data_IF_255318052236
#
_entry.id   IF_255318052236
#
_cell.length_a   1.000
_cell.length_b   1.000
_cell.length_c   1.000
_cell.angle_alpha   90.00
_cell.angle_beta   90.00
_cell.angle_gamma   90.00
#
_symmetry.space_group_name_H-M   'P 1'
#
loop_
_entity.id
_entity.type
_entity.pdbx_description
1 polymer ?
#
# COMPACT_ATOMS: atom_id res chain seq x y z
N UNK A 1 -1.26 -0.77 -10.50
CA UNK A 1 -0.37 -1.58 -10.97
C UNK A 1 -0.08 -1.68 -12.56
N UNK A 2 1.09 -0.86 -13.57
CA UNK A 2 0.96 -1.47 -15.22
C UNK A 2 1.68 -2.76 -14.93
N UNK A 3 0.68 -3.76 -15.31
CA UNK A 3 0.73 -5.17 -15.76
C UNK A 3 1.96 -5.76 -15.84
N UNK A 4 3.26 -5.27 -15.88
CA UNK A 4 4.45 -6.02 -15.57
C UNK A 4 5.27 -6.40 -14.47
N UNK A 5 4.61 -5.75 -13.13
CA UNK A 5 5.13 -5.67 -11.83
C UNK A 5 3.94 -5.63 -10.68
N UNK A 6 3.72 -6.51 -11.08
CA UNK A 6 2.02 -6.64 -9.54
C UNK A 6 2.56 -6.73 -8.47
N UNK A 7 2.57 -5.72 -7.30
CA UNK A 7 3.27 -5.96 -5.77
C UNK A 7 2.39 -6.21 -4.75
N UNK A 8 1.41 -5.48 -5.13
CA UNK A 8 -0.13 -5.81 -4.18
C UNK A 8 -1.72 -6.04 -5.07
N UNK A 9 -2.14 -6.84 -4.12
CA UNK A 9 -3.59 -6.88 -4.56
C UNK A 9 -4.69 -6.65 -3.37
N UNK A 10 -5.65 -6.64 -3.96
CA UNK A 10 -6.92 -7.17 -2.28
C UNK A 10 -7.94 -7.79 -2.18
N UNK A 11 -8.11 -8.75 -1.52
CA UNK A 11 -8.81 -9.49 -1.22
C UNK A 11 -10.17 -9.82 -1.49
N UNK A 12 -10.85 -8.25 -1.60
CA UNK A 12 -11.73 -7.79 -2.03
C UNK A 12 -12.36 -7.53 -3.40
N UNK A 13 -11.68 -7.53 -3.86
CA UNK A 13 -11.94 -7.83 -5.57
C UNK A 13 -10.60 -8.53 -6.10
N UNK A 14 -10.67 -9.78 -6.08
CA UNK A 14 -9.78 -10.67 -6.45
C UNK A 14 -10.51 -11.78 -6.97
N UNK A 15 -10.14 -11.96 -8.55
CA UNK A 15 -10.43 -12.99 -9.30
C UNK A 15 -9.19 -14.44 -9.68
N UNK A 16 -9.80 -15.33 -9.42
CA UNK A 16 -8.34 -16.63 -10.17
C UNK A 16 -9.42 -17.45 -10.46
N UNK A 17 -8.68 -18.38 -11.21
CA UNK A 17 -8.77 -19.86 -11.59
C UNK A 17 -9.01 -20.88 -10.27
N UNK A 18 -9.78 -21.92 -10.17
CA UNK A 18 -9.94 -23.18 -9.37
C UNK A 18 -8.62 -23.71 -9.08
N UNK A 19 -8.45 -24.13 -10.65
CA UNK A 19 -6.82 -24.46 -10.91
C UNK A 19 -5.72 -24.03 -10.31
N UNK A 20 -5.72 -22.88 -10.00
CA UNK A 20 -4.65 -22.06 -9.32
C UNK A 20 -4.50 -21.88 -8.08
N UNK A 21 -5.71 -21.98 -7.39
CA UNK A 21 -6.44 -22.09 -6.34
C UNK A 21 -5.63 -23.24 -5.59
N UNK A 22 -6.32 -24.26 -6.08
CA UNK A 22 -5.93 -25.48 -5.56
C UNK A 22 -4.81 -26.50 -5.50
N UNK A 23 -3.60 -25.37 -6.54
CA UNK A 23 -2.16 -25.77 -5.80
C UNK A 23 -1.56 -24.53 -4.87
N UNK A 24 -2.23 -23.42 -5.13
CA UNK A 24 -1.69 -22.79 -3.77
C UNK A 24 -1.90 -22.72 -2.34
N UNK A 25 -3.26 -23.51 -2.43
CA UNK A 25 -3.88 -23.69 -0.65
C UNK A 25 -2.75 -24.30 0.13
N UNK A 26 -2.05 -25.34 -0.04
CA UNK A 26 -1.00 -26.48 0.11
C UNK A 26 0.48 -24.99 0.67
N UNK A 27 0.55 -23.97 0.32
CA UNK A 27 1.87 -23.41 0.22
C UNK A 27 1.76 -21.77 1.15
N UNK A 28 -0.12 -21.23 1.29
CA UNK A 28 -0.46 -20.30 1.78
C UNK A 28 0.04 -20.73 3.39
N UNK A 29 0.70 -19.31 4.13
CA UNK A 29 1.33 -19.20 5.55
C UNK A 29 -0.08 -19.26 6.35
N UNK A 30 -0.68 -20.75 6.46
CA UNK A 30 -1.59 -21.20 7.56
C UNK A 30 -1.77 -20.49 9.00
N UNK A 31 -0.50 -19.88 9.65
CA UNK A 31 0.09 -19.36 10.40
C UNK A 31 -0.51 -17.77 10.61
N UNK A 32 -0.81 -16.97 9.55
CA UNK A 32 -0.91 -15.73 9.44
C UNK A 32 -2.67 -15.72 9.47
N UNK A 33 -3.12 -15.34 10.38
CA UNK A 33 -4.61 -14.74 10.49
C UNK A 33 -5.20 -13.57 9.14
N UNK A 34 -5.03 -13.80 8.41
CA UNK A 34 -5.00 -13.18 6.91
C UNK A 34 -4.05 -13.09 5.84
N UNK A 35 -3.93 -12.48 4.92
CA UNK A 35 -2.76 -12.17 3.75
C UNK A 35 -2.93 -13.50 2.71
N UNK A 36 -3.81 -13.61 2.41
CA UNK A 36 -4.39 -15.00 1.66
C UNK A 36 -3.97 -14.87 0.47
N UNK A 37 -4.63 -13.54 -0.49
CA UNK A 37 -4.46 -12.62 -1.16
C UNK A 37 -2.70 -12.14 -1.39
N UNK A 38 -2.38 -11.47 -0.82
CA UNK A 38 -0.69 -11.19 -1.25
C UNK A 38 0.22 -12.40 -1.36
N UNK A 39 -0.23 -13.28 -0.86
CA UNK A 39 0.85 -15.01 -0.59
C UNK A 39 -0.02 -15.68 -1.73
N UNK A 40 -1.40 -15.49 -2.17
CA UNK A 40 -1.87 -16.37 -3.74
C UNK A 40 -0.96 -15.02 -4.78
N UNK A 41 -0.89 -13.94 -4.52
CA UNK A 41 0.13 -13.37 -5.63
C UNK A 41 1.66 -13.67 -5.53
N UNK A 42 2.02 -14.10 -4.53
CA UNK A 42 3.41 -13.90 -4.39
C UNK A 42 3.62 -15.84 -4.87
N UNK A 43 2.50 -16.74 -4.65
CA UNK A 43 2.76 -18.02 -5.29
C UNK A 43 2.53 -17.73 -6.80
N UNK A 44 1.32 -16.96 -7.52
CA UNK A 44 1.63 -16.64 -8.94
C UNK A 44 2.16 -16.28 -9.90
N UNK A 45 2.99 -15.23 -8.90
CA UNK A 45 4.39 -15.02 -9.69
C UNK A 45 5.86 -15.94 -9.56
N UNK A 46 5.83 -16.49 -8.29
CA UNK A 46 6.69 -17.79 -8.40
C UNK A 46 6.29 -18.66 -9.28
N UNK A 47 5.31 -19.08 -9.92
CA UNK A 47 5.25 -19.60 -10.94
C UNK A 47 5.07 -19.38 -12.40
N UNK A 48 5.78 -18.17 -12.61
CA UNK A 48 5.45 -16.60 -13.67
C UNK A 48 4.35 -17.01 -14.29
N UNK A 49 3.07 -17.07 -13.56
CA UNK A 49 2.05 -16.90 -13.41
C UNK A 49 1.55 -15.69 -14.44
N UNK A 50 0.49 -15.39 -15.02
CA UNK A 50 -0.35 -14.37 -15.50
C UNK A 50 -1.37 -13.61 -14.75
N UNK A 51 -0.82 -12.01 -14.37
CA UNK A 51 -1.89 -11.79 -13.54
C UNK A 51 -2.13 -9.96 -14.28
N UNK A 52 -3.70 -9.61 -14.56
CA UNK A 52 -4.03 -8.26 -15.04
C UNK A 52 -4.70 -7.53 -14.08
N UNK A 53 -4.63 -6.70 -14.01
CA UNK A 53 -4.98 -5.34 -13.71
C UNK A 53 -6.22 -5.04 -14.50
N UNK A 54 -7.57 -5.44 -13.53
CA UNK A 54 -8.62 -4.80 -14.09
C UNK A 54 -9.22 -3.60 -13.62
N UNK A 55 -9.00 -2.14 -14.69
CA UNK A 55 -8.80 -0.83 -14.66
C UNK A 55 -10.22 -0.74 -14.93
N UNK A 56 -11.43 -0.46 -14.30
CA UNK A 56 -12.76 -0.47 -14.83
C UNK A 56 -13.33 0.23 -13.79
N UNK A 57 -14.24 1.02 -13.98
CA UNK A 57 -15.19 1.85 -12.86
C UNK A 57 -16.21 0.80 -12.33
N UNK A 58 -16.98 0.52 -12.84
CA UNK A 58 -17.42 -1.36 -12.87
C UNK A 58 -16.85 -2.17 -11.70
N UNK A 59 -15.55 -2.12 -11.68
CA UNK A 59 -14.60 -3.10 -11.11
C UNK A 59 -14.32 -2.56 -9.91
N UNK A 60 -15.12 -1.52 -9.43
CA UNK A 60 -14.70 -1.07 -7.98
C UNK A 60 -15.42 -1.44 -6.51
N UNK A 61 -14.81 -2.21 -5.43
CA UNK A 61 -15.76 -2.49 -4.50
C UNK A 61 -15.40 -1.95 -3.70
N UNK A 62 -16.64 -1.26 -2.75
CA UNK A 62 -16.60 -0.43 -2.01
C UNK A 62 -17.04 -1.37 -0.64
N UNK A 63 -15.94 -0.59 0.50
CA UNK A 63 -15.73 -1.54 1.91
C UNK A 63 -16.09 -0.21 2.83
N UNK A 64 -16.54 -1.14 3.89
CA UNK A 64 -17.01 -0.10 4.93
C UNK A 64 -15.45 0.46 5.71
N UNK A 65 -15.35 1.68 6.14
CA UNK A 65 -14.28 2.20 6.32
C UNK A 65 -14.11 1.76 8.20
N UNK A 66 -12.75 1.81 8.92
CA UNK A 66 -12.97 1.08 10.15
C UNK A 66 -13.45 2.49 10.95
N UNK A 67 -14.30 2.24 11.97
CA UNK A 67 -15.30 2.73 13.20
C UNK A 67 -14.36 3.70 14.04
N UNK A 68 -13.10 3.32 14.03
CA UNK A 68 -13.21 4.01 15.02
C UNK A 68 -11.40 4.18 15.00
N UNK A 69 -10.39 5.08 15.05
CA UNK A 69 -8.95 5.46 15.14
C UNK A 69 -8.30 4.03 15.19
N UNK A 70 -8.64 3.72 16.84
CA UNK A 70 -7.81 2.43 16.96
C UNK A 70 -7.78 0.74 16.39
N UNK A 71 -9.67 1.09 15.62
CA UNK A 71 -10.00 -0.29 14.81
C UNK A 71 -8.96 -0.35 13.61
N UNK A 72 -8.97 0.85 12.89
CA UNK A 72 -8.26 1.55 11.54
C UNK A 72 -6.80 1.35 11.76
N UNK A 73 -6.15 1.78 13.32
CA UNK A 73 -4.57 1.32 12.89
C UNK A 73 -4.48 -0.15 13.72
N UNK A 74 -4.75 -1.04 14.46
CA UNK A 74 -4.71 -2.28 14.68
C UNK A 74 -4.83 -2.88 13.40
N UNK A 75 -6.01 -2.58 12.07
CA UNK A 75 -5.84 -3.38 10.96
C UNK A 75 -5.02 -3.11 9.66
N UNK A 76 -4.42 -1.93 10.62
CA UNK A 76 -3.13 -1.61 9.46
C UNK A 76 -2.19 -1.97 10.09
N UNK A 77 -1.68 -2.43 11.53
CA UNK A 77 -0.80 -3.49 12.50
C UNK A 77 -0.48 -4.60 11.73
N UNK A 78 -1.80 -5.11 11.54
CA UNK A 78 -1.61 -6.34 11.30
C UNK A 78 -1.71 -6.66 9.86
N UNK A 79 -1.91 -5.90 9.10
CA UNK A 79 -1.79 -5.73 7.52
C UNK A 79 0.23 -5.66 7.75
N UNK A 80 0.43 -4.95 8.06
CA UNK A 80 2.09 -4.24 8.56
C UNK A 80 2.59 -5.59 8.88
N UNK A 81 2.34 -6.70 9.84
CA UNK A 81 3.22 -7.57 10.49
C UNK A 81 3.44 -8.62 9.39
N UNK A 82 2.39 -8.92 8.45
CA UNK A 82 2.45 -9.82 7.25
C UNK A 82 3.54 -9.59 6.32
N UNK A 83 4.04 -8.40 6.60
CA UNK A 83 5.75 -8.02 5.73
C UNK A 83 6.44 -8.86 5.58
N UNK A 84 6.96 -9.38 7.14
CA UNK A 84 8.14 -10.59 7.84
C UNK A 84 7.96 -11.65 7.28
N UNK A 85 7.24 -12.15 6.40
CA UNK A 85 6.83 -14.00 5.84
C UNK A 85 6.30 -13.02 3.62
N UNK A 86 6.57 -11.71 4.06
CA UNK A 86 7.24 -11.80 2.30
C UNK A 86 8.21 -12.39 1.54
N UNK A 87 8.47 -12.86 0.32
CA UNK A 87 9.35 -13.84 -0.34
C UNK A 87 9.37 -12.97 -1.37
N UNK A 88 8.66 -12.39 -2.01
CA UNK A 88 8.71 -11.12 -3.48
C UNK A 88 9.59 -10.19 -3.30
N UNK A 89 10.68 -10.12 -4.06
CA UNK A 89 11.85 -9.07 -3.99
C UNK A 89 11.06 -8.21 -4.60
N UNK A 90 10.34 -7.61 -5.01
CA UNK A 90 10.24 -6.46 -5.61
C UNK A 90 9.29 -5.96 -4.61
N UNK A 91 8.05 -6.64 -4.04
CA UNK A 91 7.34 -6.25 -2.69
C UNK A 91 8.16 -5.85 -2.03
N UNK A 92 8.89 -6.21 -1.21
CA UNK A 92 10.08 -6.45 -0.19
C UNK A 92 10.77 -5.00 -0.03
N UNK A 93 11.72 -4.82 -1.78
CA UNK A 93 12.16 -3.58 -2.13
C UNK A 93 10.77 -1.97 -2.39
N UNK A 94 9.82 -2.22 -2.47
CA UNK A 94 9.20 -1.33 -2.81
C UNK A 94 9.06 -0.80 -1.08
N UNK A 95 8.38 -1.83 -0.10
CA UNK A 95 7.99 -1.70 1.26
C UNK A 95 9.74 -1.05 2.17
N UNK A 96 10.57 -0.92 1.55
CA UNK A 96 11.74 -0.92 1.93
C UNK A 96 11.85 0.90 1.86
N UNK A 97 11.55 0.99 0.47
CA UNK A 97 11.76 2.16 -0.14
C UNK A 97 10.78 3.09 0.42
N UNK A 98 9.53 2.44 0.53
CA UNK A 98 8.35 3.32 1.42
C UNK A 98 8.76 4.20 2.58
N UNK A 99 9.57 2.97 3.59
CA UNK A 99 9.58 3.08 4.48
C UNK A 99 10.65 4.04 4.69
N UNK A 100 12.09 3.87 4.00
CA UNK A 100 13.00 4.86 4.28
C UNK A 100 12.21 5.91 3.74
N UNK A 101 11.85 6.61 2.60
CA UNK A 101 11.28 7.98 2.46
C UNK A 101 10.41 8.70 3.36
N UNK A 102 9.66 7.42 4.09
CA UNK A 102 9.13 8.31 5.22
C UNK A 102 9.88 8.75 6.54
N UNK A 103 10.56 7.95 6.44
CA UNK A 103 11.72 8.43 7.36
C UNK A 103 12.72 9.43 7.21
N UNK A 104 12.85 9.55 5.85
CA UNK A 104 13.45 10.98 5.17
C UNK A 104 12.90 12.61 5.44
N UNK A 105 11.57 11.76 4.58
CA UNK A 105 10.57 13.07 5.21
C UNK A 105 10.49 13.28 6.88
N UNK A 106 10.31 12.56 7.46
CA UNK A 106 10.20 12.87 9.14
C UNK A 106 11.50 13.67 9.88
N UNK A 107 12.83 12.78 8.84
CA UNK A 107 13.92 13.75 9.50
C UNK A 107 13.81 15.23 9.21
N UNK A 108 13.58 14.89 7.34
CA UNK A 108 13.74 16.90 6.95
C UNK A 108 12.43 17.79 7.79
N UNK A 109 11.69 17.04 8.64
CA UNK A 109 11.02 18.55 8.90
C UNK A 109 11.34 18.92 10.33
N UNK A 110 12.24 18.01 10.97
CA UNK A 110 13.02 18.08 12.07
C UNK A 110 14.26 19.61 11.54
N UNK A 111 14.97 18.49 10.04
CA UNK A 111 16.15 19.74 9.79
C UNK A 111 15.46 20.96 9.01
N UNK A 112 14.35 20.99 8.75
CA UNK A 112 13.91 22.20 8.31
C UNK A 112 13.52 23.71 9.55
N UNK A 113 13.96 23.09 10.25
CA UNK A 113 14.02 24.04 11.82
C UNK A 113 15.15 24.85 11.87
N UNK A 114 16.25 24.39 11.20
CA UNK A 114 17.79 24.78 11.07
C UNK A 114 18.02 25.15 9.59
N UNK A 115 17.68 24.41 8.64
CA UNK A 115 17.40 25.29 7.43
C UNK A 115 16.68 25.14 6.36
N UNK A 116 15.64 25.95 5.98
CA UNK A 116 14.14 26.20 4.93
C UNK A 116 14.55 25.51 4.40
N UNK A 117 15.72 25.05 3.55
CA UNK A 117 15.97 24.63 2.34
C UNK A 117 14.82 22.99 2.15
N UNK A 118 14.95 22.35 3.14
CA UNK A 118 14.64 21.30 3.74
C UNK A 118 12.88 21.21 3.52
N UNK A 119 12.03 22.35 3.24
CA UNK A 119 10.66 22.22 3.06
C UNK A 119 10.88 22.20 1.53
N UNK A 120 11.36 22.20 0.69
CA UNK A 120 11.73 22.17 -1.01
C UNK A 120 11.18 20.58 -0.75
N UNK A 121 11.81 19.58 0.27
CA UNK A 121 11.44 18.43 -0.20
C UNK A 121 10.00 18.02 0.05
N UNK A 122 9.34 18.55 1.23
CA UNK A 122 7.86 18.39 1.24
C UNK A 122 6.69 19.25 0.09
N UNK A 123 7.37 20.30 -0.74
CA UNK A 123 6.73 20.63 -1.61
C UNK A 123 7.09 19.76 -2.75
N UNK A 124 8.00 19.22 -3.30
CA UNK A 124 8.26 18.20 -4.23
C UNK A 124 7.56 16.99 -3.93
N UNK A 125 7.00 16.32 -2.62
CA UNK A 125 6.58 15.24 -2.27
C UNK A 125 4.86 15.71 -2.81
N UNK A 126 4.66 16.71 -2.54
CA UNK A 126 3.57 17.38 -2.19
C UNK A 126 3.03 17.40 -3.95
N UNK A 127 3.66 17.78 -4.99
CA UNK A 127 3.47 17.89 -5.87
C UNK A 127 3.68 16.44 -6.78
N UNK A 128 4.53 15.21 -6.61
CA UNK A 128 4.13 14.22 -6.76
C UNK A 128 3.50 13.15 -6.30
N UNK A 129 2.93 13.17 -5.08
CA UNK A 129 1.17 12.98 -4.26
C UNK A 129 0.34 12.83 -5.38
N UNK A 130 0.14 14.72 -5.75
CA UNK A 130 -0.56 14.97 -6.02
C UNK A 130 -0.79 14.78 -7.42
N UNK A 131 0.60 14.41 -8.47
CA UNK A 131 0.52 14.11 -9.95
C UNK A 131 -0.32 12.71 -10.03
N UNK A 132 0.11 11.72 -8.81
CA UNK A 132 -0.49 10.24 -8.84
C UNK A 132 -1.80 10.24 -8.15
N UNK A 133 -2.32 11.23 -7.03
CA UNK A 133 -3.81 11.21 -6.52
C UNK A 133 -5.22 11.56 -7.20
N UNK A 134 -4.14 12.77 -7.79
CA UNK A 134 -5.54 13.65 -8.89
C UNK A 134 -6.12 12.82 -9.93
N UNK A 135 -5.04 12.26 -11.01
CA UNK A 135 -5.83 11.45 -11.72
C UNK A 135 -6.36 10.25 -11.17
N UNK A 136 -6.13 9.69 -10.28
CA UNK A 136 -7.33 8.24 -9.56
C UNK A 136 -8.30 8.98 -9.05
N UNK A 137 -8.30 9.58 -8.26
CA UNK A 137 -9.75 10.17 -7.61
C UNK A 137 -10.23 10.53 -7.96
N UNK A 138 -10.20 11.38 -9.38
CA UNK A 138 -11.39 11.86 -10.81
C UNK A 138 -11.48 10.42 -11.02
N UNK A 139 -10.69 9.49 -11.40
CA UNK A 139 -11.26 8.23 -12.25
C UNK A 139 -12.03 7.22 -11.53
N UNK A 140 -11.59 7.55 -9.91
CA UNK A 140 -12.90 6.84 -9.12
C UNK A 140 -14.04 7.94 -8.45
N UNK A 141 -14.02 8.76 -9.38
CA UNK A 141 -15.50 9.81 -9.24
C UNK A 141 -15.24 10.58 -7.79
N UNK A 142 -14.16 10.22 -6.93
CA UNK A 142 -13.69 10.28 -5.44
C UNK A 142 -13.48 11.92 -5.42
N UNK A 143 -13.39 13.07 -6.64
CA UNK A 143 -13.00 14.55 -6.13
C UNK A 143 -13.39 15.31 -5.25
N UNK A 144 -13.93 14.74 -4.56
CA UNK A 144 -14.08 15.45 -3.05
C UNK A 144 -12.75 15.52 -2.24
N UNK A 145 -11.93 14.36 -2.19
CA UNK A 145 -10.79 14.00 -1.72
C UNK A 145 -9.78 15.04 -1.68
N UNK A 146 -9.56 15.89 -3.16
CA UNK A 146 -8.73 16.13 -3.69
C UNK A 146 -8.03 17.37 -2.99
N UNK A 147 -9.02 17.50 -1.79
CA UNK A 147 -8.74 18.82 -1.02
C UNK A 147 -8.22 18.55 0.35
N UNK A 148 -8.23 17.24 0.85
CA UNK A 148 -7.27 16.81 1.22
C UNK A 148 -6.09 16.14 1.47
N UNK A 149 -5.34 16.04 0.13
CA UNK A 149 -4.16 15.53 -0.53
C UNK A 149 -2.96 16.48 0.33
N UNK A 150 -2.87 17.61 0.69
CA UNK A 150 -2.05 18.35 1.10
C UNK A 150 -1.81 18.11 2.85
N UNK A 151 -2.96 17.80 3.31
CA UNK A 151 -2.85 17.25 4.71
C UNK A 151 -2.37 15.76 4.41
N UNK A 152 -3.10 14.52 4.07
CA UNK A 152 -2.37 13.81 3.54
C UNK A 152 -0.99 13.30 3.98
N UNK A 153 -0.66 14.18 2.68
CA UNK A 153 1.33 14.38 2.21
C UNK A 153 1.63 14.23 3.31
N UNK A 154 1.10 15.48 4.34
CA UNK A 154 2.00 15.59 5.79
C UNK A 154 1.78 14.69 6.55
N UNK A 155 0.84 13.92 6.93
CA UNK A 155 0.55 12.88 8.22
C UNK A 155 1.05 11.63 7.39
N UNK A 156 1.17 11.11 5.88
CA UNK A 156 1.56 9.81 5.63
C UNK A 156 2.84 9.55 5.89
N UNK A 157 4.09 9.73 6.10
CA UNK A 157 5.05 9.50 6.52
C UNK A 157 5.31 8.98 8.14
N UNK A 158 4.38 9.74 8.88
CA UNK A 158 4.51 9.58 10.23
C UNK A 158 3.63 8.18 10.60
N UNK A 159 1.90 8.10 9.93
CA UNK A 159 1.47 6.98 9.76
C UNK A 159 1.82 5.76 9.08
N UNK A 160 3.35 5.66 8.24
CA UNK A 160 3.98 4.60 7.54
C UNK A 160 5.24 4.33 8.87
N UNK A 161 5.49 5.53 9.34
CA UNK A 161 6.55 4.78 10.74
C UNK A 161 6.18 4.36 11.48
N UNK A 162 4.48 4.70 12.04
CA UNK A 162 3.92 4.26 13.48
C UNK A 162 3.36 3.00 13.23
N UNK A 163 2.86 2.75 11.86
CA UNK A 163 2.81 1.37 10.94
C UNK A 163 3.63 0.16 11.26
N UNK A 164 4.51 0.51 10.32
CA UNK A 164 5.58 -0.53 10.74
C UNK A 164 6.46 -0.77 11.67
N UNK A 165 6.59 -0.02 12.82
CA UNK A 165 7.15 -0.11 13.91
C UNK A 165 5.99 -1.00 15.03
N UNK A 166 5.27 -0.04 14.62
CA UNK A 166 4.23 -1.05 15.54
C UNK A 166 3.07 -2.46 15.06
N UNK A 167 3.95 -2.75 13.74
CA UNK A 167 3.76 -3.98 12.90
C UNK A 167 4.61 -5.25 13.48
N UNK A 168 5.59 -4.35 13.58
CA UNK A 168 6.72 -5.37 14.32
C UNK A 168 7.61 -5.98 15.01
#
# INVERSE_FOLDING_TARGET
ALGKFPIMCNGANLVFSRRIWDKAQNRLVDTEASGDDIFLLHYIKEIKGRVVYFKDIDGFVETLAADTLHAFYNQRKRWTSKSRSYTDVQTVFVALLVTLTSITMAASMIAAIFDSKFILLWLIKLVIDSALLIPFLLFSHQKYLIGYIPFLSVIYPFYIIMTVFGGL
#
